data_IF_096594548626
#
_entry.id   IF_096594548626
#
_cell.length_a   1.000
_cell.length_b   1.000
_cell.length_c   1.000
_cell.angle_alpha   90.00
_cell.angle_beta   90.00
_cell.angle_gamma   90.00
#
_symmetry.space_group_name_H-M   'P 1'
#
loop_
_entity.id
_entity.type
_entity.pdbx_description
1 polymer ?
#
# COMPACT_ATOMS: atom_id res chain seq x y z
N UNK A 1 6.66 -1.61 -8.56
CA UNK A 1 7.44 -1.84 -7.79
C UNK A 1 8.10 -3.03 -7.47
N UNK A 2 9.64 -2.90 -7.58
CA UNK A 2 9.84 -4.73 -6.73
C UNK A 2 10.74 -4.37 -5.76
N UNK A 3 10.28 -4.15 -4.88
CA UNK A 3 11.04 -3.87 -3.51
C UNK A 3 12.12 -4.93 -2.96
N UNK A 4 13.32 -4.41 -3.06
CA UNK A 4 14.80 -5.38 -2.76
C UNK A 4 14.71 -5.62 -0.91
N UNK A 5 14.27 -5.15 -0.08
CA UNK A 5 14.26 -4.65 1.35
C UNK A 5 13.03 -4.13 1.44
N UNK A 6 12.87 -5.01 2.64
CA UNK A 6 11.63 -4.37 3.79
C UNK A 6 12.26 -2.61 3.89
N UNK A 7 11.12 -1.61 4.11
CA UNK A 7 10.98 -0.52 4.96
C UNK A 7 11.49 -0.66 6.35
N UNK A 8 12.10 0.34 7.13
CA UNK A 8 12.81 0.13 8.65
C UNK A 8 11.90 1.38 9.77
N UNK A 9 11.84 0.86 10.65
CA UNK A 9 11.33 1.58 11.51
C UNK A 9 10.12 2.84 10.88
N UNK A 10 10.07 3.76 10.57
CA UNK A 10 8.72 5.30 9.75
C UNK A 10 9.06 5.15 8.73
N UNK A 11 10.00 4.29 7.80
CA UNK A 11 10.52 4.84 6.78
C UNK A 11 9.25 4.36 6.16
N UNK A 12 8.95 4.77 4.56
CA UNK A 12 8.00 3.70 3.72
C UNK A 12 7.91 4.53 2.27
N UNK A 13 7.11 3.87 1.57
CA UNK A 13 7.21 5.09 -0.52
C UNK A 13 5.85 5.23 -0.19
N UNK A 14 6.08 6.73 -0.79
CA UNK A 14 4.60 7.25 -1.27
C UNK A 14 4.73 7.08 -2.55
N UNK A 15 3.80 7.00 -3.11
CA UNK A 15 3.38 6.84 -4.36
C UNK A 15 2.58 7.94 -4.89
N UNK A 16 2.44 8.94 -5.51
CA UNK A 16 2.13 9.91 -6.30
C UNK A 16 1.34 10.15 -7.59
N UNK A 17 -0.07 9.68 -8.00
CA UNK A 17 -0.25 9.64 -8.92
C UNK A 17 -1.08 10.97 -9.40
N UNK A 18 -0.59 11.32 -11.01
CA UNK A 18 -1.66 12.48 -11.47
C UNK A 18 -2.91 12.67 -11.90
N UNK A 19 -3.81 11.77 -11.98
CA UNK A 19 -4.62 11.31 -12.31
C UNK A 19 -5.47 10.68 -11.32
N UNK A 20 -6.73 11.25 -10.67
CA UNK A 20 -7.07 10.20 -9.19
C UNK A 20 -8.13 9.21 -10.18
N UNK A 21 -7.41 7.81 -9.74
CA UNK A 21 -7.53 6.45 -10.48
C UNK A 21 -8.46 5.60 -9.49
N UNK A 22 -8.98 4.29 -9.75
CA UNK A 22 -8.81 3.41 -9.16
C UNK A 22 -7.50 2.94 -8.78
N UNK A 23 -6.68 1.99 -7.66
CA UNK A 23 -5.49 1.57 -8.14
C UNK A 23 -5.30 0.21 -7.39
N UNK A 24 -4.42 -0.49 -7.77
CA UNK A 24 -4.13 -1.94 -7.96
C UNK A 24 -2.61 -2.13 -7.50
N UNK A 25 -2.09 -3.00 -6.30
CA UNK A 25 -1.18 -3.45 -6.08
C UNK A 25 -1.04 -4.58 -6.07
N UNK A 26 0.04 -4.90 -5.83
CA UNK A 26 0.27 -6.53 -6.12
C UNK A 26 2.13 -6.72 -5.33
N UNK A 27 2.17 -8.06 -5.07
CA UNK A 27 3.61 -8.32 -4.26
C UNK A 27 4.49 -9.03 -5.20
N UNK A 28 4.57 -8.58 -6.46
CA UNK A 28 5.40 -9.45 -7.42
C UNK A 28 7.09 -9.25 -6.99
N UNK A 29 7.51 -9.93 -6.96
CA UNK A 29 9.20 -9.86 -6.88
C UNK A 29 8.80 -9.61 -5.11
N UNK A 30 8.23 -9.28 -4.63
CA UNK A 30 8.64 -8.73 -2.98
C UNK A 30 8.65 -10.15 -2.28
N UNK A 31 9.15 -10.11 -1.28
CA UNK A 31 9.63 -11.14 -0.70
C UNK A 31 9.42 -11.39 1.03
N UNK A 32 8.61 -10.30 1.05
CA UNK A 32 8.11 -9.60 2.70
C UNK A 32 6.89 -9.35 2.91
N UNK A 33 6.42 -8.86 3.45
CA UNK A 33 4.86 -8.80 3.75
C UNK A 33 5.15 -6.79 3.79
N UNK A 34 3.75 -6.53 3.75
CA UNK A 34 3.89 -4.98 3.37
C UNK A 34 2.29 -4.17 3.92
N UNK A 35 2.16 -3.36 4.18
CA UNK A 35 1.15 -2.68 4.63
C UNK A 35 0.98 -1.55 3.35
N UNK A 36 -0.28 -1.31 3.05
CA UNK A 36 -0.87 -0.48 1.57
C UNK A 36 -1.48 0.44 2.35
N UNK A 37 -1.48 1.39 2.32
CA UNK A 37 -2.56 2.41 2.29
C UNK A 37 -3.00 3.56 1.79
N UNK A 38 -4.33 3.42 0.80
CA UNK A 38 -4.45 4.61 0.37
C UNK A 38 -5.69 5.80 0.82
N UNK A 39 -5.35 6.92 -0.26
CA UNK A 39 -5.13 8.05 0.23
C UNK A 39 -6.29 8.92 -1.02
N UNK A 40 -7.30 9.56 -1.04
CA UNK A 40 -8.13 10.26 -1.67
C UNK A 40 -6.77 11.91 -2.62
N UNK A 41 -7.96 12.53 -3.03
CA UNK A 41 -7.12 13.78 -3.77
C UNK A 41 -6.91 14.65 -2.55
N UNK A 42 -7.76 14.85 -1.61
CA UNK A 42 -7.59 15.41 -0.40
C UNK A 42 -6.88 15.21 0.93
N UNK A 43 -6.23 14.24 0.40
CA UNK A 43 -5.27 13.44 1.83
C UNK A 43 -6.16 12.73 2.62
N UNK A 44 -7.58 12.00 2.57
CA UNK A 44 -8.09 11.89 3.34
C UNK A 44 -7.84 10.02 2.87
N UNK A 45 -7.33 9.26 3.51
CA UNK A 45 -8.28 7.68 4.30
C UNK A 45 -8.61 7.04 3.49
N UNK A 46 -8.62 6.34 2.96
CA UNK A 46 -9.91 5.20 1.41
C UNK A 46 -10.15 3.98 2.72
N UNK A 47 -8.71 3.38 2.63
CA UNK A 47 -8.77 2.07 2.84
C UNK A 47 -6.86 1.23 2.99
N UNK A 48 -6.83 0.48 3.76
CA UNK A 48 -5.98 -0.36 3.50
C UNK A 48 -5.54 -2.04 3.59
N UNK A 49 -4.71 -2.63 3.21
CA UNK A 49 -4.30 -3.52 3.63
C UNK A 49 -3.00 -4.51 3.86
N UNK A 50 -2.28 -4.77 4.43
CA UNK A 50 -1.56 -6.26 4.95
C UNK A 50 -1.36 -6.97 3.59
N UNK A 51 0.17 -6.62 3.04
CA UNK A 51 0.08 -7.31 1.61
C UNK A 51 1.03 -8.79 1.45
N UNK A 52 0.96 -9.76 0.99
CA UNK A 52 1.86 -10.79 1.62
C UNK A 52 2.39 -10.94 0.35
N UNK A 53 3.75 -11.47 0.56
CA UNK A 53 4.46 -11.98 -0.52
C UNK A 53 3.46 -13.46 -1.47
N UNK A 54 3.49 -13.55 -2.65
CA UNK A 54 2.88 -14.43 -3.59
C UNK A 54 4.05 -15.78 -3.57
N UNK A 55 4.54 -16.32 -2.61
CA UNK A 55 5.82 -17.42 -2.80
C UNK A 55 4.88 -18.75 -3.04
N UNK A 56 5.82 -18.96 -4.30
CA UNK A 56 4.94 -20.33 -5.12
C UNK A 56 3.51 -19.99 -5.87
N UNK A 57 3.58 -18.52 -6.57
CA UNK A 57 2.12 -18.50 -6.91
C UNK A 57 2.27 -18.25 -8.62
N UNK A 58 2.06 -18.32 -9.88
CA UNK A 58 2.72 -17.65 -10.59
C UNK A 58 1.77 -16.25 -10.67
N UNK A 59 2.61 -15.75 -11.47
CA UNK A 59 2.43 -14.08 -11.55
C UNK A 59 0.88 -13.58 -11.77
N UNK A 60 0.53 -14.33 -13.11
CA UNK A 60 -1.05 -14.00 -13.12
C UNK A 60 -2.30 -14.35 -11.84
N UNK A 61 -2.06 -15.24 -10.90
CA UNK A 61 -2.90 -15.47 -9.70
C UNK A 61 -2.22 -14.59 -8.40
N UNK A 62 -0.98 -13.96 -8.17
CA UNK A 62 -1.22 -13.32 -7.56
C UNK A 62 -1.94 -12.31 -6.64
N UNK A 63 -2.46 -12.22 -6.03
CA UNK A 63 -3.75 -11.23 -5.12
C UNK A 63 -3.32 -9.69 -5.86
N UNK A 64 -4.57 -9.14 -5.92
CA UNK A 64 -4.40 -8.12 -6.55
C UNK A 64 -5.00 -7.12 -5.11
N UNK A 65 -4.28 -5.73 -4.62
CA UNK A 65 -5.07 -5.36 -3.42
C UNK A 65 -5.48 -3.72 -4.04
N UNK A 66 -6.75 -3.71 -4.27
CA UNK A 66 -7.06 -2.33 -4.77
C UNK A 66 -7.76 -1.62 -4.33
N UNK A 67 -7.69 -0.27 -4.25
CA UNK A 67 -8.39 0.61 -3.45
C UNK A 67 -9.81 0.38 -3.88
N UNK A 68 -10.67 0.78 -2.63
CA UNK A 68 -12.30 0.93 -2.57
C UNK A 68 -12.48 1.43 -3.58
N UNK A 69 -11.84 3.18 -3.49
CA UNK A 69 -12.26 4.22 -4.34
C UNK A 69 -11.23 4.46 -5.08
N UNK A 70 -11.57 5.63 -6.49
CA UNK A 70 -10.45 6.13 -6.83
C UNK A 70 -9.41 6.72 -5.92
N UNK A 71 -8.01 6.79 -5.85
CA UNK A 71 -7.19 7.40 -4.79
C UNK A 71 -6.10 8.51 -5.60
N UNK A 72 -5.26 9.07 -4.91
CA UNK A 72 -4.34 9.91 -5.53
C UNK A 72 -3.34 9.66 -5.54
N UNK A 73 -2.99 9.11 -4.03
CA UNK A 73 -1.76 8.66 -3.16
C UNK A 73 -2.17 7.13 -2.75
N UNK A 74 -1.08 6.64 -2.62
CA UNK A 74 -0.44 5.23 -1.92
C UNK A 74 0.06 5.15 -0.87
N UNK A 75 0.65 4.29 0.10
CA UNK A 75 1.89 4.65 1.08
C UNK A 75 2.21 3.07 1.43
N UNK A 76 3.18 2.54 0.62
CA UNK A 76 3.71 1.27 1.37
C UNK A 76 4.58 1.62 2.63
N UNK A 77 4.24 0.57 3.88
CA UNK A 77 5.03 0.89 5.00
C UNK A 77 5.40 -0.87 5.66
N UNK A 78 6.10 -1.35 6.38
CA UNK A 78 6.05 -2.28 7.36
C UNK A 78 4.74 -2.71 7.52
N UNK A 79 4.51 -4.28 7.22
CA UNK A 79 3.99 -5.26 7.94
C UNK A 79 3.33 -4.80 9.34
N UNK A 80 2.36 -4.68 9.27
CA UNK A 80 2.12 -4.36 11.17
C UNK A 80 1.88 -3.02 11.34
N UNK A 81 2.66 -1.69 10.79
CA UNK A 81 2.59 -0.54 11.27
C UNK A 81 1.17 0.03 11.03
N UNK A 82 0.10 -0.11 10.39
CA UNK A 82 -1.06 0.08 10.18
C UNK A 82 -2.21 -0.71 11.71
N UNK A 83 -1.59 -1.52 12.04
CA UNK A 83 -2.43 -1.76 13.05
C UNK A 83 -1.65 -1.48 14.29
N UNK A 84 -0.89 -0.76 14.26
CA UNK A 84 0.03 0.13 15.47
C UNK A 84 -0.20 1.45 15.48
N UNK A 85 -0.65 2.07 14.27
CA UNK A 85 -0.77 3.45 14.87
C UNK A 85 -1.67 4.13 13.55
N UNK A 86 -2.18 3.28 13.37
CA UNK A 86 -3.65 3.86 12.72
C UNK A 86 -4.60 4.23 13.65
N UNK A 87 -5.41 5.46 13.22
CA UNK A 87 -6.60 6.02 13.99
C UNK A 87 -7.54 6.49 12.99
N UNK A 88 -9.12 5.91 13.71
CA UNK A 88 -10.22 6.27 12.53
C UNK A 88 -10.10 7.66 11.66
N UNK A 89 -10.35 7.99 10.89
CA UNK A 89 -10.49 8.99 10.07
C UNK A 89 -8.56 9.79 9.72
N UNK A 90 -7.90 9.17 10.03
CA UNK A 90 -6.57 9.58 9.56
C UNK A 90 -6.25 10.16 8.10
N UNK A 91 -5.12 11.06 7.97
CA UNK A 91 -5.22 12.14 6.73
C UNK A 91 -3.55 12.39 6.48
N UNK A 92 -3.21 12.13 5.88
CA UNK A 92 -1.58 11.98 5.32
C UNK A 92 -1.76 13.37 4.83
N UNK A 93 -0.08 13.80 5.21
CA UNK A 93 0.13 15.02 5.22
C UNK A 93 1.99 14.76 5.16
N UNK A 94 2.42 15.91 4.21
CA UNK A 94 3.93 15.96 4.26
C UNK A 94 3.75 17.32 3.66
#
# INVERSE_FOLDING_TARGET
SGASESPQGNCGMLFIYDVIQPLSFWMKQVSFPLDIIFFDASMKYIDHYTMSPGNNVDDSDLPKYNSKKPAKFAVELPAGWCEKNMKPNCKLSF
#
